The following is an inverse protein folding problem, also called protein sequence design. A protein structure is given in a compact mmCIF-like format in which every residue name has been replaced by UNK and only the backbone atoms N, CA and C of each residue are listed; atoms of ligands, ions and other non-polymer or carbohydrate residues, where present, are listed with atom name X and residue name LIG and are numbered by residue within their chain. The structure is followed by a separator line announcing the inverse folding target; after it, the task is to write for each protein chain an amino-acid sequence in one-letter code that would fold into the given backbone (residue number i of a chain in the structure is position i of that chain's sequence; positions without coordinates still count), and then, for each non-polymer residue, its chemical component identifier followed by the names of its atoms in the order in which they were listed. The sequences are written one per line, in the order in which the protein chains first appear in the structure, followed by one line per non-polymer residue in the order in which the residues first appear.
data_IF_331479573395
#
_entry.id   IF_331479573395
#
_cell.length_a   1.000
_cell.length_b   1.000
_cell.length_c   1.000
_cell.angle_alpha   90.00
_cell.angle_beta   90.00
_cell.angle_gamma   90.00
#
_symmetry.space_group_name_H-M   'P 1'
#
loop_
_entity.id
_entity.type
_entity.pdbx_description
1 polymer ?
#
# COMPACT_ATOMS: atom_id res chain seq x y z
N UNK A 1 2.71 -7.31 15.50
CA UNK A 1 4.17 -6.55 14.41
C UNK A 1 4.61 -7.69 14.22
N UNK A 2 4.96 -9.04 15.29
CA UNK A 2 6.18 -9.90 15.17
C UNK A 2 5.94 -10.90 13.99
N UNK A 3 4.44 -11.16 13.41
CA UNK A 3 4.70 -11.70 12.02
C UNK A 3 4.68 -10.64 11.09
N UNK A 4 4.40 -9.44 10.62
CA UNK A 4 5.18 -8.94 9.44
C UNK A 4 6.36 -9.09 9.44
N UNK A 5 7.14 -8.92 10.52
CA UNK A 5 9.10 -8.69 10.37
C UNK A 5 9.42 -10.14 10.54
N UNK A 6 8.61 -11.25 11.07
CA UNK A 6 8.94 -12.66 10.73
C UNK A 6 9.02 -13.02 9.32
N UNK A 7 7.52 -12.77 8.41
CA UNK A 7 7.75 -12.82 7.05
C UNK A 7 8.00 -11.82 6.01
N UNK A 8 8.71 -11.20 6.52
CA UNK A 8 9.55 -10.13 6.03
C UNK A 8 11.44 -10.64 5.79
N UNK A 9 11.47 -10.69 7.40
CA UNK A 9 13.03 -11.61 7.57
C UNK A 9 13.04 -12.90 6.74
N UNK A 10 11.61 -13.46 6.41
CA UNK A 10 11.94 -14.91 5.56
C UNK A 10 12.01 -14.56 3.92
N UNK A 11 10.85 -13.48 3.93
CA UNK A 11 11.15 -12.98 2.28
C UNK A 11 12.52 -12.81 1.60
N UNK A 12 12.92 -12.11 3.08
CA UNK A 12 14.86 -11.43 2.31
C UNK A 12 15.67 -12.25 2.22
N UNK A 13 15.71 -13.96 2.57
CA UNK A 13 15.91 -15.47 2.72
C UNK A 13 15.99 -15.61 1.02
N UNK A 14 15.16 -15.15 0.44
CA UNK A 14 14.46 -15.57 -1.22
C UNK A 14 14.86 -14.64 -1.75
N UNK A 15 14.04 -13.46 -1.31
CA UNK A 15 14.71 -12.14 -2.77
C UNK A 15 14.98 -11.12 -1.69
N UNK A 16 16.40 -11.04 -1.92
CA UNK A 16 17.15 -9.76 -0.42
C UNK A 16 16.68 -8.21 -1.60
N UNK A 17 16.72 -8.20 -2.90
CA UNK A 17 16.29 -7.00 -3.00
C UNK A 17 14.99 -6.75 -3.36
N UNK A 18 13.98 -7.21 -2.88
CA UNK A 18 12.63 -6.84 -2.45
C UNK A 18 12.61 -5.76 -1.14
N UNK A 19 12.14 -5.37 -1.08
CA UNK A 19 12.08 -4.29 0.31
C UNK A 19 10.34 -4.08 0.61
N UNK A 20 9.79 -3.80 1.79
CA UNK A 20 8.98 -3.11 2.05
C UNK A 20 8.65 -2.05 1.92
N UNK A 21 7.63 -1.47 0.70
CA UNK A 21 6.83 -0.55 0.11
C UNK A 21 5.83 -0.23 0.54
N UNK A 22 4.94 -0.81 1.35
CA UNK A 22 4.15 -0.47 1.33
C UNK A 22 2.88 -1.46 2.12
N UNK A 23 1.74 -1.61 2.04
CA UNK A 23 0.93 -2.59 2.44
C UNK A 23 -0.48 -2.40 1.43
N UNK A 24 -1.26 -3.15 1.38
CA UNK A 24 -2.41 -3.78 0.35
C UNK A 24 -3.63 -3.92 1.19
N UNK A 25 -5.08 -3.83 0.94
CA UNK A 25 -6.07 -4.53 1.35
C UNK A 25 -6.76 -4.91 0.05
N UNK A 26 -7.37 -5.39 0.81
CA UNK A 26 -9.20 -5.56 -0.23
C UNK A 26 -10.15 -4.58 -0.01
N UNK A 27 -10.74 -4.05 -1.21
CA UNK A 27 -11.91 -2.91 -0.83
C UNK A 27 -11.91 -1.96 -2.30
N UNK A 28 -13.07 -1.34 -2.21
CA UNK A 28 -12.99 -0.42 -3.85
C UNK A 28 -12.71 0.94 -3.24
N UNK A 29 -12.06 1.42 -2.12
CA UNK A 29 -11.69 2.36 -1.41
C UNK A 29 -11.56 2.66 -0.25
N UNK A 30 -10.18 3.40 0.05
CA UNK A 30 -9.84 3.84 1.35
C UNK A 30 -10.73 3.84 2.77
N UNK A 31 -10.74 3.19 3.75
CA UNK A 31 -11.66 3.35 4.78
C UNK A 31 -10.86 3.92 6.11
N UNK A 32 -11.75 4.46 7.42
CA UNK A 32 -11.53 4.76 8.30
C UNK A 32 -10.15 4.54 8.81
N UNK A 33 -9.94 2.96 9.06
CA UNK A 33 -8.86 2.73 9.40
C UNK A 33 -7.59 2.43 8.86
N UNK A 34 -7.64 2.94 7.84
CA UNK A 34 -6.42 3.21 6.67
C UNK A 34 -5.66 3.96 7.06
N UNK A 35 -6.02 4.90 7.80
CA UNK A 35 -4.84 5.54 8.42
C UNK A 35 -3.94 5.33 9.77
N UNK A 36 -4.68 4.60 10.33
CA UNK A 36 -4.22 3.93 11.47
C UNK A 36 -3.29 2.91 11.16
N UNK A 37 -3.28 1.98 10.04
CA UNK A 37 -2.51 1.00 9.46
C UNK A 37 -1.53 1.74 8.93
N UNK A 38 -1.75 2.94 8.03
CA UNK A 38 -0.60 3.57 7.20
C UNK A 38 0.23 4.27 8.13
N UNK A 39 0.00 4.60 9.80
CA UNK A 39 1.04 4.74 10.27
C UNK A 39 1.84 4.13 11.11
N UNK A 40 1.30 2.91 11.00
CA UNK A 40 2.66 1.89 11.54
C UNK A 40 3.72 1.37 10.32
N UNK A 41 3.16 1.14 9.13
CA UNK A 41 3.92 0.80 7.94
C UNK A 41 4.70 2.67 7.92
N UNK A 42 4.59 3.43 8.12
CA UNK A 42 5.14 4.31 8.01
C UNK A 42 6.64 4.59 8.26
N UNK A 43 6.84 3.04 10.04
CA UNK A 43 7.70 3.33 10.17
C UNK A 43 9.12 1.96 10.07
N UNK A 44 8.00 1.37 8.58
CA UNK A 44 8.54 0.34 8.37
C UNK A 44 9.17 0.94 6.91
N UNK A 45 8.45 1.51 6.34
CA UNK A 45 9.02 2.09 4.98
C UNK A 45 8.94 3.94 4.51
N UNK A 46 9.81 4.54 3.96
CA UNK A 46 9.50 5.25 3.80
C UNK A 46 8.21 5.64 2.73
N UNK A 47 7.65 6.70 3.38
CA UNK A 47 6.23 7.10 1.80
C UNK A 47 5.52 5.60 1.60
N UNK A 48 5.19 4.93 2.54
CA UNK A 48 4.47 3.79 2.40
C UNK A 48 3.25 3.72 1.09
N UNK A 49 3.42 2.96 0.22
CA UNK A 49 2.03 2.93 -0.77
C UNK A 49 1.02 1.98 -0.22
N UNK A 50 -0.26 2.46 -0.07
CA UNK A 50 -1.14 2.04 0.07
C UNK A 50 -2.38 1.48 -1.16
N UNK A 51 -2.16 0.55 -1.38
CA UNK A 51 -3.47 -0.42 -2.45
C UNK A 51 -4.41 -1.01 -2.25
N UNK A 52 -5.37 -0.65 -2.44
CA UNK A 52 -6.54 -1.40 -2.27
C UNK A 52 -6.99 -1.83 -3.35
N UNK A 53 -7.13 -3.52 -3.63
CA UNK A 53 -7.76 -4.23 -4.49
C UNK A 53 -9.06 -4.46 -4.23
N UNK A 54 -10.42 -4.01 -5.49
CA UNK A 54 -11.28 -4.78 -5.33
C UNK A 54 -11.75 -5.91 -5.52
N UNK A 55 -11.98 -7.34 -5.10
CA UNK A 55 -12.16 -8.51 -5.38
C UNK A 55 -13.57 -8.65 -5.35
N UNK A 56 -14.77 -7.70 -4.87
CA UNK A 56 -15.92 -7.30 -5.08
C UNK A 56 -16.29 -7.13 -6.66
N UNK A 57 -15.33 -7.48 -7.98
CA UNK A 57 -15.75 -6.89 -9.02
C UNK A 57 -16.98 -5.65 -9.26
N UNK A 58 -16.90 -4.92 -8.75
CA UNK A 58 -17.89 -3.85 -8.17
C UNK A 58 -18.74 -2.71 -9.57
N UNK A 59 -16.96 -2.98 -10.16
CA UNK A 59 -16.82 -1.93 -11.69
C UNK A 59 -16.89 -3.07 -12.71
N UNK A 60 -17.14 -4.42 -12.48
CA UNK A 60 -16.75 -5.39 -13.52
C UNK A 60 -15.98 -6.04 -13.95
N UNK A 61 -14.82 -5.70 -13.31
CA UNK A 61 -13.14 -5.90 -13.67
C UNK A 61 -12.57 -5.55 -12.12
N UNK A 62 -11.83 -6.18 -11.62
CA UNK A 62 -10.61 -6.25 -10.59
C UNK A 62 -9.80 -5.25 -10.96
N UNK A 63 -10.29 -4.16 -9.71
CA UNK A 63 -9.24 -2.50 -9.95
C UNK A 63 -8.35 -2.19 -8.69
N UNK A 64 -8.00 -1.70 -9.21
CA UNK A 64 -6.40 -1.65 -8.30
C UNK A 64 -6.39 0.28 -8.66
N UNK A 65 -6.23 0.79 -7.47
CA UNK A 65 -6.04 1.79 -6.51
C UNK A 65 -4.80 1.72 -5.46
N UNK A 66 -3.99 3.02 -6.09
CA UNK A 66 -3.03 3.30 -4.40
C UNK A 66 -3.29 4.41 -4.41
N UNK A 67 -2.51 5.04 -3.57
CA UNK A 67 -2.30 5.66 -2.41
C UNK A 67 -0.65 5.98 -1.88
N UNK A 68 -0.69 7.81 -1.48
CA UNK A 68 0.13 8.21 -0.74
C UNK A 68 -0.19 8.89 0.51
N UNK A 69 0.03 8.57 1.72
CA UNK A 69 -0.13 10.14 2.87
C UNK A 69 0.78 11.17 2.30
N UNK A 70 -0.56 12.18 2.01
CA UNK A 70 0.09 13.60 2.03
C UNK A 70 -0.47 13.94 3.56
N UNK A 71 0.61 15.35 4.06
CA UNK A 71 0.56 15.90 5.57
C UNK A 71 -0.87 16.96 4.64
N UNK A 72 -1.52 17.13 5.70
CA UNK A 72 -3.14 18.28 5.12
C UNK A 72 -3.12 18.70 6.52
N UNK A 73 -3.19 20.53 6.36
CA UNK A 73 -3.52 21.18 7.27
C UNK A 73 -3.09 22.76 7.11
N UNK A 74 -3.08 23.74 7.85
CA UNK A 74 -2.77 24.79 8.51
C UNK A 74 -1.80 24.93 9.15
N UNK A 75 -0.67 25.69 8.72
CA UNK A 75 0.37 26.01 9.45
C UNK A 75 0.09 26.21 10.87
N UNK A 76 1.00 25.63 12.03
CA UNK A 76 0.05 26.28 13.36
C UNK A 76 -1.42 26.24 14.08
N UNK A 77 -1.74 25.19 12.97
CA UNK A 77 -3.33 24.33 13.77
C UNK A 77 -3.03 22.98 13.43
N UNK A 78 -4.52 22.37 13.60
CA UNK A 78 -4.52 20.65 13.45
C UNK A 78 -3.94 20.33 11.83
N UNK A 79 -2.60 19.70 11.61
CA UNK A 79 -2.65 18.82 10.84
C UNK A 79 -3.07 17.31 10.81
N UNK A 80 -3.92 17.06 9.67
CA UNK A 80 -4.66 15.88 9.05
C UNK A 80 -3.32 14.96 8.15
N UNK A 81 -3.98 13.37 7.67
CA UNK A 81 -3.58 13.08 6.59
C UNK A 81 -4.62 12.67 6.10
N UNK A 82 -4.37 13.54 4.45
CA UNK A 82 -4.94 12.89 3.60
C UNK A 82 -4.27 11.80 2.49
N UNK A 83 -4.96 11.11 1.85
CA UNK A 83 -4.09 10.06 0.84
C UNK A 83 -4.66 10.92 -0.38
N UNK A 84 -3.32 10.69 -1.18
CA UNK A 84 -3.23 11.05 -2.54
C UNK A 84 -3.46 9.79 -3.45
N UNK A 85 -4.51 10.40 -4.71
CA UNK A 85 -4.42 8.71 -5.68
C UNK A 85 -3.12 8.90 -6.09
N UNK A 86 -2.82 7.56 -7.04
CA UNK A 86 -1.54 7.35 -7.85
C UNK A 86 -2.20 6.86 -8.95
N UNK A 87 -1.65 6.68 -9.95
CA UNK A 87 -2.22 6.49 -11.28
C UNK A 87 -1.37 5.02 -11.05
N UNK A 88 -2.26 3.97 -11.48
CA UNK A 88 -1.44 2.21 -11.51
C UNK A 88 -1.55 2.09 -13.10
N UNK A 89 -0.67 1.45 -13.42
CA UNK A 89 -0.06 0.88 -14.68
C UNK A 89 0.04 -0.76 -14.06
N UNK A 90 -0.44 -1.86 -14.68
CA UNK A 90 0.03 -3.31 -15.01
C UNK A 90 1.37 -3.20 -15.82
N UNK A 91 2.45 -3.93 -14.87
CA UNK A 91 3.67 -4.20 -16.06
C UNK A 91 4.45 -5.76 -14.93
N UNK A 92 4.65 -6.59 -15.79
CA UNK A 92 5.06 -7.38 -15.74
C UNK A 92 6.15 -8.21 -15.90
N UNK A 93 7.31 -8.93 -15.88
CA UNK A 93 8.43 -9.40 -16.31
C UNK A 93 8.23 -10.37 -17.06
N UNK A 94 9.06 -11.02 -17.94
CA UNK A 94 8.50 -11.60 -19.03
C UNK A 94 8.43 -12.98 -18.38
N UNK A 95 9.00 -13.37 -17.41
CA UNK A 95 8.56 -15.20 -16.92
C UNK A 95 7.45 -14.36 -16.37
N UNK A 96 6.93 -13.61 -15.81
CA UNK A 96 5.31 -13.66 -14.99
C UNK A 96 4.37 -13.86 -16.52
N UNK A 97 4.56 -13.25 -17.50
CA UNK A 97 3.67 -13.37 -18.57
C UNK A 97 3.68 -14.33 -19.73
N UNK A 98 4.43 -15.63 -19.49
CA UNK A 98 4.45 -16.87 -19.98
C UNK A 98 3.34 -17.81 -19.24
N UNK A 99 3.46 -17.45 -17.96
CA UNK A 99 1.97 -18.44 -16.86
C UNK A 99 0.97 -18.33 -17.49
#
# INVERSE_FOLDING_TARGET
MEFAKNMYELHKKVAPNEVIVGWFATGHDITEHSVLIHEYYSREAQNPVHVTVDTMLQDGRMSIKAYVSTPLGVPGKTMGVMFTPLTVRYVYYDTERIG
#
